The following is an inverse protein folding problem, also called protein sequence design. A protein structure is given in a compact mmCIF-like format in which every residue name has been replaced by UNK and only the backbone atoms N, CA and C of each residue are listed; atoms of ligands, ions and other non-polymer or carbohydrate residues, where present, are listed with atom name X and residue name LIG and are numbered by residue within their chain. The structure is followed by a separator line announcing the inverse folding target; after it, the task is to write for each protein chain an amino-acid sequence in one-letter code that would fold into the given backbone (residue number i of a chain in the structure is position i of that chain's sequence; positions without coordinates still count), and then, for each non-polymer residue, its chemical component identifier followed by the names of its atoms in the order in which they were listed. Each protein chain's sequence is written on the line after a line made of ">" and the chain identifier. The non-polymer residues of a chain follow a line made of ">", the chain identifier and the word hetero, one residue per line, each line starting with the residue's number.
data_IF_418927557918
#
_entry.id   IF_418927557918
#
_cell.length_a   1.000
_cell.length_b   1.000
_cell.length_c   1.000
_cell.angle_alpha   90.00
_cell.angle_beta   90.00
_cell.angle_gamma   90.00
#
_symmetry.space_group_name_H-M   'P 1'
#
loop_
_entity.id
_entity.type
_entity.pdbx_description
1 polymer ?
#
# COMPACT_ATOMS: atom_id res chain seq x y z
N UNK A 1 0.01 12.36 -11.65
CA UNK A 1 1.35 12.58 -10.49
C UNK A 1 0.70 14.46 -10.44
N UNK A 2 0.33 15.10 -9.74
CA UNK A 2 0.21 16.50 -9.37
C UNK A 2 1.26 17.01 -9.92
N UNK A 3 2.28 17.69 -10.55
CA UNK A 3 3.51 18.79 -10.64
C UNK A 3 3.14 19.88 -9.86
N UNK A 4 3.38 19.10 -8.13
CA UNK A 4 3.62 20.49 -7.38
C UNK A 4 5.23 20.46 -7.27
N UNK A 5 5.45 21.91 -7.48
CA UNK A 5 6.60 22.25 -7.77
C UNK A 5 7.59 21.86 -6.51
N UNK A 6 8.55 21.37 -6.36
CA UNK A 6 9.36 21.20 -5.64
C UNK A 6 9.70 22.55 -4.70
N UNK A 7 9.75 22.79 -3.47
CA UNK A 7 9.93 24.11 -2.69
C UNK A 7 10.85 24.30 -2.45
N UNK A 8 11.75 25.42 -3.88
CA UNK A 8 13.23 25.83 -3.53
C UNK A 8 13.99 25.01 -5.36
N UNK A 9 13.05 24.57 -6.06
CA UNK A 9 13.91 24.18 -7.18
C UNK A 9 13.04 25.25 -8.20
N UNK A 10 13.84 26.26 -8.87
CA UNK A 10 13.66 27.14 -10.16
C UNK A 10 13.51 26.50 -11.71
N UNK A 11 13.39 24.88 -11.51
CA UNK A 11 13.08 24.57 -12.84
C UNK A 11 11.75 24.98 -13.12
N UNK A 12 11.94 25.17 -14.35
CA UNK A 12 10.57 25.58 -15.73
C UNK A 12 9.58 24.34 -15.60
N UNK A 13 8.82 24.61 -14.78
CA UNK A 13 7.61 23.47 -15.28
C UNK A 13 7.25 22.60 -16.48
N UNK A 14 7.76 23.28 -17.57
CA UNK A 14 8.06 22.46 -18.61
C UNK A 14 8.67 21.48 -18.70
N UNK A 15 9.76 21.54 -18.23
CA UNK A 15 10.99 20.46 -18.42
C UNK A 15 11.18 19.41 -17.36
N UNK A 16 9.43 19.77 -16.56
CA UNK A 16 9.46 18.65 -15.65
C UNK A 16 8.95 17.43 -16.22
N UNK A 17 9.16 16.18 -16.02
CA UNK A 17 8.09 14.89 -16.54
C UNK A 17 8.52 14.37 -15.09
N UNK A 18 6.99 13.82 -15.04
CA UNK A 18 6.72 13.01 -13.85
C UNK A 18 6.69 11.57 -14.39
N UNK A 19 7.51 10.67 -13.87
CA UNK A 19 7.27 9.03 -14.33
C UNK A 19 7.06 8.05 -12.97
N UNK A 20 6.80 6.98 -13.62
CA UNK A 20 5.88 5.84 -12.70
C UNK A 20 7.51 5.09 -12.51
N UNK A 21 7.62 4.53 -11.65
CA UNK A 21 8.60 3.68 -11.03
C UNK A 21 8.19 2.08 -11.86
N UNK A 22 8.65 1.44 -13.14
CA UNK A 22 8.45 0.06 -13.58
C UNK A 22 8.35 -0.96 -12.15
N UNK A 23 7.26 -1.70 -12.78
CA UNK A 23 7.32 -3.03 -11.65
C UNK A 23 8.11 -4.02 -12.60
N UNK A 24 8.64 -5.08 -12.13
CA UNK A 24 8.97 -6.36 -12.34
C UNK A 24 7.86 -7.13 -12.70
N UNK A 25 8.03 -8.01 -13.86
CA UNK A 25 6.81 -8.95 -14.90
C UNK A 25 6.33 -9.60 -13.60
N UNK A 26 5.40 -10.12 -13.43
CA UNK A 26 4.54 -11.24 -12.23
C UNK A 26 4.85 -12.35 -13.16
N UNK A 27 5.68 -13.11 -12.87
CA UNK A 27 5.60 -15.04 -13.23
C UNK A 27 3.59 -15.00 -12.53
N UNK A 28 2.63 -15.05 -14.00
CA UNK A 28 1.77 -15.06 -13.70
C UNK A 28 0.93 -14.62 -12.86
N UNK A 29 -0.73 -14.03 -13.11
CA UNK A 29 -1.48 -13.78 -11.39
C UNK A 29 -2.13 -15.42 -11.51
N UNK A 30 -1.58 -15.95 -10.58
CA UNK A 30 -1.63 -17.06 -10.12
C UNK A 30 -3.32 -16.74 -9.36
N UNK A 31 -4.47 -16.70 -9.92
CA UNK A 31 -5.33 -16.14 -9.43
C UNK A 31 -6.05 -17.05 -7.97
N UNK A 32 -4.75 -16.54 -6.77
CA UNK A 32 -4.79 -17.19 -6.04
C UNK A 32 -5.98 -16.84 -4.91
N UNK A 33 -6.64 -17.44 -4.10
CA UNK A 33 -7.86 -17.47 -3.18
C UNK A 33 -7.03 -16.43 -2.57
N UNK A 34 -7.62 -15.28 -2.05
CA UNK A 34 -7.15 -14.22 -1.07
C UNK A 34 -7.86 -14.58 0.35
N UNK A 35 -6.87 -14.48 1.08
CA UNK A 35 -7.19 -14.60 2.63
C UNK A 35 -7.54 -13.63 3.21
N UNK A 36 -8.19 -13.80 4.57
CA UNK A 36 -8.88 -12.45 5.21
C UNK A 36 -7.32 -12.27 5.73
N UNK A 37 -6.17 -11.15 5.11
CA UNK A 37 -5.27 -10.53 5.53
C UNK A 37 -5.38 -9.18 5.24
N UNK A 38 -4.60 -8.23 6.48
CA UNK A 38 -4.59 -6.85 6.03
C UNK A 38 -3.10 -7.39 6.14
N UNK A 39 -2.03 -6.58 5.38
CA UNK A 39 -0.75 -7.31 4.81
C UNK A 39 -0.07 -5.50 5.58
N UNK A 40 0.94 -5.32 6.27
CA UNK A 40 1.96 -4.11 6.17
C UNK A 40 3.28 -5.02 4.91
N UNK A 41 3.88 -4.01 4.71
CA UNK A 41 5.10 -4.69 3.90
C UNK A 41 5.95 -3.36 3.88
N UNK A 42 6.82 -3.69 4.79
CA UNK A 42 8.06 -2.41 4.08
C UNK A 42 8.82 -2.14 5.69
N UNK A 43 10.36 -1.67 5.91
CA UNK A 43 10.66 -1.22 6.73
C UNK A 43 10.37 -0.39 8.08
N UNK A 44 11.02 -1.07 9.51
CA UNK A 44 10.22 0.13 10.32
C UNK A 44 10.69 1.21 10.89
N UNK A 45 10.21 2.45 10.16
CA UNK A 45 10.35 3.64 10.65
C UNK A 45 9.55 4.31 10.74
N UNK A 46 9.86 4.74 11.97
CA UNK A 46 9.20 5.72 12.68
C UNK A 46 8.61 7.22 12.34
N UNK A 47 9.74 7.79 11.89
CA UNK A 47 9.25 8.64 10.99
C UNK A 47 8.05 8.91 9.86
N UNK A 48 8.33 8.26 9.30
CA UNK A 48 7.84 7.69 8.38
C UNK A 48 7.10 6.79 7.56
N UNK A 49 7.29 5.38 8.35
CA UNK A 49 6.05 4.68 7.57
C UNK A 49 5.20 4.18 9.09
N UNK A 50 5.27 4.72 10.41
CA UNK A 50 4.19 5.01 11.43
C UNK A 50 3.31 3.41 11.23
N UNK A 51 4.08 2.69 11.56
CA UNK A 51 3.02 1.00 12.10
C UNK A 51 2.69 1.17 12.89
N UNK A 52 2.92 1.79 13.86
CA UNK A 52 2.53 2.25 15.22
C UNK A 52 1.14 3.03 15.46
N UNK A 53 0.28 3.52 14.06
CA UNK A 53 -0.79 3.69 13.86
C UNK A 53 -1.80 2.97 13.67
N UNK A 54 -1.12 1.63 12.54
CA UNK A 54 -1.32 -0.09 12.10
C UNK A 54 -2.03 -0.36 13.21
N UNK A 55 -1.37 -0.12 14.13
CA UNK A 55 -1.71 -1.07 15.77
C UNK A 55 -2.54 -0.76 15.77
N UNK A 56 -2.55 1.03 16.38
CA UNK A 56 -3.78 1.36 16.67
C UNK A 56 -5.49 1.21 16.09
N UNK A 57 -5.25 1.04 14.96
CA UNK A 57 -6.24 1.05 13.74
C UNK A 57 -6.92 -0.52 14.18
N UNK A 58 -5.84 -1.66 13.76
CA UNK A 58 -6.40 -3.13 14.26
C UNK A 58 -7.02 -3.17 15.17
N UNK A 59 -6.05 -2.68 16.43
CA UNK A 59 -7.20 -2.71 17.47
C UNK A 59 -8.74 -1.87 18.27
N UNK A 60 -9.01 -1.08 17.13
CA UNK A 60 -10.21 -0.49 16.80
C UNK A 60 -11.38 -1.58 16.13
N UNK A 61 -11.13 -2.67 15.29
CA UNK A 61 -11.30 -3.42 14.43
C UNK A 61 -11.40 -4.66 15.10
N UNK A 62 -10.06 -5.12 15.31
CA UNK A 62 -9.68 -6.64 15.29
C UNK A 62 -10.98 -8.28 15.76
N UNK A 63 -11.59 -7.28 16.85
CA UNK A 63 -12.95 -7.84 17.82
C UNK A 63 -13.96 -8.21 16.79
N UNK A 64 -14.30 -7.03 15.69
CA UNK A 64 -15.71 -6.84 14.86
C UNK A 64 -15.07 -7.82 13.80
N UNK A 65 -13.93 -8.26 13.68
CA UNK A 65 -13.50 -8.99 12.42
C UNK A 65 -12.78 -10.67 12.72
N UNK A 66 -13.13 -11.44 13.82
CA UNK A 66 -12.80 -12.82 14.35
C UNK A 66 -11.95 -13.35 13.28
N UNK A 67 -12.23 -13.59 11.84
CA UNK A 67 -11.85 -14.35 10.77
C UNK A 67 -10.42 -13.53 10.13
N UNK A 68 -10.79 -12.16 10.50
CA UNK A 68 -9.02 -11.49 9.75
C UNK A 68 -8.53 -11.42 11.01
N UNK A 69 -6.81 -11.28 9.98
CA UNK A 69 -5.48 -10.90 10.61
C UNK A 69 -4.65 -10.04 10.10
N UNK A 70 -3.70 -9.63 10.98
CA UNK A 70 -2.65 -8.42 10.65
C UNK A 70 -1.66 -9.25 10.57
N UNK A 71 -0.73 -8.96 9.27
CA UNK A 71 0.26 -9.26 9.07
C UNK A 71 1.27 -7.86 8.89
N UNK A 72 2.36 -8.19 9.56
CA UNK A 72 3.67 -7.07 9.02
C UNK A 72 4.81 -7.96 9.08
N UNK A 73 4.92 -7.65 7.44
CA UNK A 73 6.61 -8.17 7.01
C UNK A 73 7.47 -6.88 6.78
N UNK A 74 8.59 -7.43 7.37
CA UNK A 74 9.94 -6.03 7.07
C UNK A 74 10.59 -6.50 8.70
N UNK A 75 11.56 -5.90 9.23
CA UNK A 75 12.43 -5.79 9.59
C UNK A 75 12.52 -4.14 10.16
N UNK A 76 13.54 -2.95 11.23
CA UNK A 76 14.06 -2.24 11.59
C UNK A 76 14.05 -1.91 13.36
N UNK A 77 14.61 -0.84 13.67
CA UNK A 77 15.11 -0.40 14.75
C UNK A 77 13.76 -0.18 15.48
N UNK A 78 12.73 -0.03 15.13
CA UNK A 78 11.51 -0.24 15.80
C UNK A 78 10.49 -1.23 16.26
N UNK A 79 11.37 -2.64 15.85
CA UNK A 79 10.33 -3.68 15.64
C UNK A 79 10.39 -4.10 17.35
N UNK A 80 10.92 -3.89 18.12
CA UNK A 80 10.81 -4.13 19.95
C UNK A 80 10.14 -3.53 20.22
N UNK A 81 10.18 -1.99 20.13
CA UNK A 81 8.63 -1.15 20.39
C UNK A 81 7.40 -1.67 19.83
N UNK A 82 7.45 -1.81 18.52
CA UNK A 82 5.89 -2.11 18.02
C UNK A 82 5.59 -3.53 18.95
N UNK A 83 6.47 -4.55 18.84
CA UNK A 83 5.86 -5.65 19.35
C UNK A 83 5.41 -5.47 21.29
N UNK A 84 6.18 -4.98 21.49
CA UNK A 84 5.95 -4.30 22.85
C UNK A 84 4.42 -3.67 23.01
N UNK A 85 4.26 -2.43 22.04
CA UNK A 85 2.84 -2.00 21.62
C UNK A 85 1.96 -2.64 21.12
N UNK A 86 1.92 -3.52 20.60
CA UNK A 86 1.13 -5.01 20.39
C UNK A 86 0.34 -5.56 21.65
N UNK A 87 1.60 -5.88 22.47
CA UNK A 87 1.11 -6.85 23.73
C UNK A 87 0.43 -5.66 24.64
N UNK A 88 0.60 -4.60 24.79
CA UNK A 88 0.33 -3.57 25.49
C UNK A 88 -0.98 -3.11 25.07
N UNK A 89 -1.09 -3.23 23.48
CA UNK A 89 -3.03 -2.95 23.30
C UNK A 89 -3.84 -4.36 22.89
N UNK A 90 -2.79 -5.28 23.66
CA UNK A 90 -3.54 -6.97 23.98
C UNK A 90 -4.07 -7.15 22.28
N UNK A 91 -3.14 -7.04 21.37
CA UNK A 91 -3.82 -7.52 19.63
C UNK A 91 -3.93 -8.79 20.11
N UNK A 92 -4.58 -9.90 19.57
CA UNK A 92 -5.03 -11.41 19.07
C UNK A 92 -4.28 -12.18 17.84
N UNK A 93 -4.80 -11.12 16.76
CA UNK A 93 -4.65 -11.47 15.41
C UNK A 93 -3.60 -10.67 14.75
N UNK A 94 -2.39 -10.64 15.21
CA UNK A 94 -1.64 -10.15 14.59
C UNK A 94 0.17 -10.95 14.24
N UNK A 95 0.40 -10.50 13.37
CA UNK A 95 1.79 -11.50 12.78
C UNK A 95 2.55 -10.82 12.79
N UNK A 96 4.11 -10.88 13.39
CA UNK A 96 5.38 -10.19 12.92
C UNK A 96 6.00 -11.07 12.24
N UNK A 97 6.21 -11.16 10.61
CA UNK A 97 6.53 -12.51 9.67
C UNK A 97 7.99 -12.01 9.67
N UNK A 98 8.66 -10.70 10.59
CA UNK A 98 10.02 -10.48 10.04
C UNK A 98 10.65 -9.91 8.55
N UNK A 99 12.01 -10.18 8.47
CA UNK A 99 12.27 -9.85 7.17
C UNK A 99 11.86 -10.52 6.11
N UNK A 100 11.68 -10.27 5.18
CA UNK A 100 11.36 -11.42 3.89
C UNK A 100 12.16 -11.03 2.85
N UNK A 101 13.10 -11.89 2.24
CA UNK A 101 13.86 -11.79 0.75
C UNK A 101 13.01 -11.44 -0.10
N UNK A 102 11.50 -12.42 -0.29
CA UNK A 102 10.30 -12.15 -1.47
C UNK A 102 9.30 -12.11 -0.44
N UNK A 103 8.63 -10.79 -1.15
CA UNK A 103 7.00 -10.97 -0.03
C UNK A 103 6.40 -11.08 -0.81
N UNK A 104 6.20 -11.50 -2.35
CA UNK A 104 5.59 -12.12 -3.20
C UNK A 104 4.61 -12.75 -2.60
N UNK A 105 4.83 -14.37 -1.94
CA UNK A 105 3.80 -15.11 -1.10
C UNK A 105 2.74 -14.68 0.09
N UNK A 106 2.96 -13.30 0.55
CA UNK A 106 2.27 -12.89 1.11
C UNK A 106 1.30 -11.32 0.37
N UNK A 107 1.75 -10.73 -0.85
CA UNK A 107 0.72 -10.32 -1.46
C UNK A 107 -0.15 -11.27 -2.13
N UNK A 108 0.19 -12.28 -2.66
CA UNK A 108 -0.79 -13.27 -3.43
C UNK A 108 -1.89 -13.67 -2.23
N UNK A 109 -1.67 -13.85 -0.91
CA UNK A 109 -2.49 -14.35 -0.40
C UNK A 109 -3.47 -13.14 0.60
N UNK A 110 -2.69 -11.79 0.84
CA UNK A 110 -3.06 -10.86 0.80
C UNK A 110 -4.92 -10.27 0.52
N UNK A 111 -5.54 -9.65 1.49
CA UNK A 111 -6.97 -9.16 0.35
C UNK A 111 -6.39 -7.65 0.38
N UNK A 112 -5.97 -7.43 1.49
CA UNK A 112 -5.55 -5.61 1.58
C UNK A 112 -4.02 -5.82 1.83
N UNK A 113 -3.39 -4.46 1.25
CA UNK A 113 -2.01 -3.83 1.65
C UNK A 113 -2.50 -2.56 2.39
N UNK A 114 -1.82 -1.77 3.30
CA UNK A 114 -2.16 -0.81 4.52
C UNK A 114 -0.91 -0.27 4.49
N UNK A 115 -0.78 0.95 4.43
CA UNK A 115 0.46 2.13 5.16
C UNK A 115 -0.53 2.96 5.64
N UNK A 116 0.79 3.54 6.91
CA UNK A 116 0.13 4.13 7.81
C UNK A 116 1.17 5.15 7.75
N UNK A 117 2.02 5.80 6.82
CA UNK A 117 3.21 6.90 6.48
C UNK A 117 2.58 7.81 6.97
N UNK A 118 4.18 9.10 6.96
CA UNK A 118 3.46 10.47 7.29
C UNK A 118 3.65 10.93 5.67
N UNK A 119 4.80 10.26 4.91
CA UNK A 119 4.41 10.80 3.62
C UNK A 119 5.13 9.58 2.61
N UNK A 120 4.95 9.69 1.68
CA UNK A 120 6.15 8.50 0.46
C UNK A 120 5.95 9.46 -1.08
N UNK A 121 7.18 9.27 -1.55
CA UNK A 121 7.23 9.46 -3.04
C UNK A 121 6.44 8.69 -3.63
N UNK A 122 6.52 7.55 -3.86
CA UNK A 122 5.75 6.20 -4.89
C UNK A 122 5.89 5.15 -3.71
N UNK A 123 4.82 5.04 -3.35
CA UNK A 123 4.98 3.35 -2.03
C UNK A 123 5.01 2.26 -2.97
N UNK A 124 5.94 1.39 -3.14
CA UNK A 124 6.14 0.73 -4.24
C UNK A 124 4.76 -0.96 -3.48
N UNK A 125 5.66 -1.01 -2.23
CA UNK A 125 4.68 -1.71 -1.87
C UNK A 125 2.86 -2.11 -2.00
N UNK A 126 2.58 -1.17 -2.52
CA UNK A 126 1.18 -0.50 -2.71
C UNK A 126 1.10 -1.37 -4.18
N UNK A 127 1.45 -0.82 -5.11
CA UNK A 127 1.80 -1.02 -6.47
C UNK A 127 2.22 -2.66 -6.18
N UNK A 128 2.96 -3.29 -6.15
CA UNK A 128 3.34 -4.97 -5.82
C UNK A 128 1.99 -5.15 -5.76
N UNK A 129 1.44 -5.11 -4.29
CA UNK A 129 0.20 -5.60 -3.52
C UNK A 129 -1.12 -5.96 -4.74
N UNK A 130 -1.00 -4.50 -5.95
CA UNK A 130 -2.06 -4.05 -6.73
C UNK A 130 -1.66 -5.17 -8.03
N UNK A 131 -0.47 -5.40 -8.12
CA UNK A 131 -0.16 -6.48 -9.18
C UNK A 131 -0.53 -8.20 -8.69
N UNK A 132 -1.16 -8.62 -7.28
CA UNK A 132 -1.29 -9.44 -7.13
C UNK A 132 -3.05 -9.60 -6.36
N UNK A 133 -3.68 -8.36 -6.86
CA UNK A 133 -4.92 -8.18 -6.59
C UNK A 133 -5.09 -8.07 -4.76
N UNK A 134 -4.04 -7.33 -4.36
CA UNK A 134 -4.41 -6.76 -2.89
C UNK A 134 -4.56 -5.14 -2.84
N UNK A 135 -5.67 -5.12 -2.34
CA UNK A 135 -6.77 -3.70 -2.47
C UNK A 135 -5.62 -2.62 -1.30
N UNK A 136 -4.72 -1.49 -2.10
CA UNK A 136 -4.67 -0.73 -1.19
C UNK A 136 -5.41 -0.13 -0.68
N UNK A 137 -4.50 0.52 0.61
CA UNK A 137 -4.97 1.22 1.94
C UNK A 137 -4.53 2.10 2.65
N UNK A 138 -4.66 3.49 2.31
CA UNK A 138 -3.61 4.80 2.77
C UNK A 138 -4.04 6.07 2.96
N UNK A 139 -3.49 6.61 3.99
CA UNK A 139 -3.72 8.27 3.85
C UNK A 139 -4.16 8.81 2.64
N UNK A 140 -4.78 9.63 2.39
CA UNK A 140 -4.48 10.74 1.33
C UNK A 140 -3.29 12.06 1.84
N UNK A 141 -2.29 11.44 2.01
CA UNK A 141 -1.33 12.70 2.39
C UNK A 141 -0.08 13.04 1.49
N UNK A 142 0.08 12.09 0.17
CA UNK A 142 1.11 12.33 -1.16
C UNK A 142 0.44 11.98 -2.10
N UNK A 143 0.82 13.19 -3.13
CA UNK A 143 0.61 12.92 -4.79
C UNK A 143 0.36 11.57 -5.07
N UNK A 144 1.33 10.49 -5.09
CA UNK A 144 1.26 9.34 -5.21
C UNK A 144 -0.03 8.39 -5.42
N UNK A 145 -0.66 9.02 -4.03
CA UNK A 145 -2.46 7.58 -3.57
C UNK A 145 -2.85 8.05 -4.81
N UNK A 146 -3.40 9.10 -4.95
CA UNK A 146 -4.53 8.86 -6.00
C UNK A 146 -4.58 8.42 -7.39
N UNK A 147 -3.39 8.35 -7.80
CA UNK A 147 -2.89 7.29 -8.89
C UNK A 147 -2.75 5.76 -8.44
N UNK A 148 -2.27 5.59 -7.51
CA UNK A 148 -2.27 3.99 -7.34
C UNK A 148 -3.52 3.63 -7.01
N UNK A 149 -4.26 4.09 -6.34
CA UNK A 149 -5.54 3.91 -6.29
C UNK A 149 -6.84 4.37 -7.03
N UNK A 150 -6.73 5.00 -8.10
CA UNK A 150 -7.17 5.06 -9.56
C UNK A 150 -8.49 6.26 -8.76
N UNK A 151 -8.18 7.18 -7.57
CA UNK A 151 -8.88 8.09 -7.21
C UNK A 151 -10.53 7.10 -6.51
N UNK A 152 -10.13 6.12 -5.90
CA UNK A 152 -10.67 5.23 -5.06
C UNK A 152 -11.04 4.29 -5.57
N UNK A 153 -11.48 3.63 -7.50
CA UNK A 153 -11.44 2.38 -7.73
C UNK A 153 -11.20 1.57 -7.37
N UNK A 154 -9.34 1.33 -7.16
CA UNK A 154 -8.81 0.25 -7.12
C UNK A 154 -8.35 0.50 -5.71
N UNK A 155 -8.66 1.25 -4.98
CA UNK A 155 -8.05 1.32 -2.99
C UNK A 155 -8.87 2.58 -2.21
N UNK A 156 -8.96 1.81 -0.97
CA UNK A 156 -9.23 2.55 -0.16
C UNK A 156 -8.29 4.08 0.22
N UNK A 157 -8.57 5.67 0.02
CA UNK A 157 -8.13 6.62 0.25
C UNK A 157 -8.44 7.29 1.57
N UNK A 158 -8.14 7.42 2.68
CA UNK A 158 -8.11 7.62 3.82
C UNK A 158 -7.83 9.22 4.10
N UNK A 159 -8.68 10.15 4.66
CA UNK A 159 -8.46 11.80 4.74
C UNK A 159 -7.29 11.62 6.19
N UNK A 160 -6.06 11.87 5.33
CA UNK A 160 -4.94 12.00 6.15
C UNK A 160 -5.15 12.36 7.78
N UNK A 161 -4.09 11.55 8.39
CA UNK A 161 -3.93 11.13 9.45
C UNK A 161 -5.11 10.78 10.40
N UNK A 162 -6.14 10.63 10.07
CA UNK A 162 -7.58 10.33 10.24
C UNK A 162 -7.15 8.88 11.17
N UNK A 163 -6.75 8.41 12.27
CA UNK A 163 -6.91 7.10 12.54
C UNK A 163 -8.37 6.04 12.56
N UNK A 164 -9.74 7.00 12.96
CA UNK A 164 -10.72 6.85 13.16
C UNK A 164 -11.28 6.61 12.00
N UNK A 165 -10.98 7.69 11.22
CA UNK A 165 -11.72 6.77 9.60
C UNK A 165 -10.70 5.91 9.01
N UNK A 166 -9.61 5.47 9.66
CA UNK A 166 -8.81 4.39 8.76
C UNK A 166 -9.53 3.53 9.00
N UNK A 167 -9.70 3.17 10.47
CA UNK A 167 -10.60 2.14 11.36
C UNK A 167 -12.23 1.57 10.74
N UNK A 168 -12.97 2.64 10.66
CA UNK A 168 -14.33 2.92 9.35
C UNK A 168 -14.09 2.18 8.39
N UNK A 169 -13.27 2.50 7.63
CA UNK A 169 -13.20 2.27 6.14
C UNK A 169 -12.57 1.29 5.79
N UNK A 170 -11.79 0.66 6.36
CA UNK A 170 -11.13 -0.66 6.80
C UNK A 170 -12.15 -1.37 7.45
N UNK A 171 -12.74 -1.28 8.17
CA UNK A 171 -14.08 -2.18 9.04
C UNK A 171 -15.05 -2.47 7.95
N UNK A 172 -15.30 -1.46 7.45
CA UNK A 172 -16.40 -1.62 6.15
C UNK A 172 -15.92 -2.54 4.71
N UNK A 173 -14.80 -1.99 4.51
CA UNK A 173 -13.88 -3.13 3.33
C UNK A 173 -14.00 -4.68 3.79
N UNK A 174 -13.50 -4.64 4.89
CA UNK A 174 -13.35 -6.23 5.31
C UNK A 174 -14.62 -6.92 5.40
N UNK A 175 -16.26 -6.66 5.41
CA UNK A 175 -17.61 -6.68 5.62
C UNK A 175 -17.77 -6.93 4.15
N UNK A 176 -17.25 -6.62 3.25
CA UNK A 176 -18.14 -6.28 1.70
C UNK A 176 -17.47 -7.24 0.76
N UNK A 177 -17.83 -8.31 0.55
CA UNK A 177 -16.89 -9.05 -0.13
C UNK A 177 -16.89 -8.59 -1.81
N UNK A 178 -17.72 -8.03 -2.10
CA UNK A 178 -18.41 -7.36 -3.71
C UNK A 178 -17.67 -6.17 -3.65
N UNK A 179 -17.57 -5.49 -2.51
CA UNK A 179 -16.70 -4.19 -2.97
C UNK A 179 -14.93 -4.85 -3.20
N UNK A 180 -14.68 -6.09 -2.00
CA UNK A 180 -13.03 -6.72 -2.44
C UNK A 180 -13.14 -7.59 -3.61
N UNK A 181 -14.03 -7.85 -4.10
CA UNK A 181 -13.86 -8.37 -5.66
C UNK A 181 -14.14 -7.35 -6.47
N UNK A 182 -14.27 -6.44 -6.58
CA UNK A 182 -14.54 -5.26 -7.78
C UNK A 182 -12.74 -4.65 -7.60
N UNK A 183 -12.75 -4.08 -6.82
CA UNK A 183 -11.91 -3.53 -6.05
C UNK A 183 -10.36 -4.15 -6.75
N UNK A 184 -10.57 -5.46 -6.31
CA UNK A 184 -9.29 -6.55 -7.18
C UNK A 184 -8.86 -6.72 -8.31
N UNK A 185 -10.26 -6.50 -9.30
CA UNK A 185 -10.44 -7.01 -10.61
C UNK A 185 -9.91 -5.67 -11.05
N UNK A 186 -10.03 -4.36 -10.82
CA UNK A 186 -9.53 -2.70 -10.38
C UNK A 186 -8.07 -3.08 -10.44
N UNK A 187 -7.73 -3.67 -9.26
CA UNK A 187 -5.90 -3.43 -8.97
C UNK A 187 -5.16 -4.38 -9.88
N UNK A 188 -5.68 -5.06 -10.54
CA UNK A 188 -4.95 -5.87 -11.91
C UNK A 188 -5.06 -5.07 -13.33
N UNK A 189 -6.51 -4.95 -13.51
CA UNK A 189 -5.70 -3.44 -14.36
C UNK A 189 -4.98 -2.39 -14.34
N UNK A 190 -4.99 -1.54 -12.78
CA UNK A 190 -4.55 -0.56 -13.00
C UNK A 190 -2.96 -1.50 -12.72
N UNK A 191 -2.62 -2.66 -12.08
CA UNK A 191 -0.78 -2.93 -12.34
C UNK A 191 -0.40 -3.03 -13.62
N UNK A 192 -1.03 -2.65 -14.97
CA UNK A 192 -0.79 -2.90 -16.20
C UNK A 192 -0.01 -1.62 -16.55
N UNK A 193 -0.50 -0.53 -15.91
CA UNK A 193 0.01 0.55 -16.57
C UNK A 193 1.81 0.74 -15.56
N UNK A 194 2.27 -0.14 -14.98
CA UNK A 194 3.46 -0.06 -13.99
C UNK A 194 4.72 -1.54 -14.94
N UNK A 195 4.32 -2.20 -15.78
CA UNK A 195 4.77 -2.95 -16.82
C UNK A 195 6.26 -1.98 -17.03
N UNK A 196 7.36 -2.87 -17.07
CA UNK A 196 8.25 -2.27 -17.28
C UNK A 196 7.94 -2.15 -18.53
N UNK A 197 7.85 -2.96 -19.78
CA UNK A 197 7.50 -2.68 -20.99
C UNK A 197 7.33 -1.07 -21.36
N UNK A 198 5.79 -1.24 -20.94
CA UNK A 198 5.33 0.06 -21.27
C UNK A 198 5.98 1.64 -20.72
N UNK A 199 6.19 1.34 -19.11
CA UNK A 199 7.46 2.42 -18.46
C UNK A 199 8.43 2.65 -19.77
N UNK A 200 9.12 1.83 -19.71
CA UNK A 200 10.32 1.50 -20.79
C UNK A 200 10.08 2.60 -22.03
N UNK A 201 8.76 2.32 -22.54
CA UNK A 201 8.35 2.93 -23.81
C UNK A 201 8.29 4.42 -23.63
N UNK A 202 7.86 4.89 -22.53
CA UNK A 202 7.49 6.31 -21.76
C UNK A 202 9.31 7.12 -21.61
N UNK A 203 10.04 6.06 -20.97
CA UNK A 203 11.30 6.46 -21.31
C UNK A 203 12.27 6.75 -22.58
N UNK A 204 12.10 6.00 -23.56
CA UNK A 204 12.45 5.84 -24.56
C UNK A 204 11.70 7.45 -25.43
N UNK A 205 10.51 7.55 -25.16
CA UNK A 205 9.86 8.38 -25.80
C UNK A 205 10.20 9.70 -25.30
N UNK A 206 10.75 10.03 -24.03
CA UNK A 206 10.91 11.21 -23.13
C UNK A 206 12.87 11.63 -23.72
N UNK A 207 13.80 10.57 -24.03
CA UNK A 207 14.55 10.43 -24.59
C UNK A 207 15.11 10.73 -25.79
N UNK A 208 14.09 10.50 -26.65
CA UNK A 208 13.82 11.28 -28.66
C UNK A 208 13.52 12.34 -28.57
N UNK A 209 13.15 13.03 -27.46
CA UNK A 209 12.73 14.79 -27.45
C UNK A 209 13.77 15.60 -27.44
N UNK A 210 15.06 15.06 -26.59
CA UNK A 210 16.53 15.71 -25.62
C UNK A 210 17.55 16.20 -27.33
#
# INVERSE_FOLDING_TARGET
>A
IRRSGLPGCDFPRERLTAMLNPMLPTQEPAKTPKEKIVLYAGRFQRCHKRIDRLLKIWKRIEQQNPEWRLVIVGDGEERGDLEKQARRLKLQRIEFAGYQYDVTPFYRRATFVCLTSNFEGLPMCLMEGQQYGAIPVSFDSYSGIREITCDGECGIMVPAYSLRKYAELLNRALADEELQKRMRENCYKAAERYDLECIGQEWLALFGKL
#
